data_IF_228289672997
#
_entry.id   IF_228289672997
#
_cell.length_a   1.000
_cell.length_b   1.000
_cell.length_c   1.000
_cell.angle_alpha   90.00
_cell.angle_beta   90.00
_cell.angle_gamma   90.00
#
_symmetry.space_group_name_H-M   'P 1'
#
loop_
_entity.id
_entity.type
_entity.pdbx_description
1 polymer ?
#
# COMPACT_ATOMS: atom_id res chain seq x y z
N UNK A 1 3.89 -0.81 -15.57
CA UNK A 1 2.64 -0.56 -15.06
C UNK A 1 1.42 -1.23 -15.35
N UNK A 2 1.03 -2.18 -13.79
CA UNK A 2 -0.18 -2.67 -14.50
C UNK A 2 -1.27 -1.64 -14.55
N UNK A 3 -2.24 -2.37 -14.53
CA UNK A 3 -3.76 -1.74 -14.64
C UNK A 3 -4.25 -1.18 -12.68
N UNK A 4 -5.01 -0.47 -12.85
CA UNK A 4 -5.01 0.25 -11.44
C UNK A 4 -5.99 -0.55 -10.76
N UNK A 5 -6.89 -1.21 -11.09
CA UNK A 5 -7.71 -2.55 -10.49
C UNK A 5 -6.73 -3.57 -10.17
N UNK A 6 -4.92 -4.04 -11.17
CA UNK A 6 -5.11 -4.94 -10.34
C UNK A 6 -3.65 -4.52 -9.48
N UNK A 7 -3.54 -3.16 -9.65
CA UNK A 7 -2.48 -2.60 -8.02
C UNK A 7 -3.20 -2.46 -6.96
N UNK A 8 -3.91 -2.24 -6.71
CA UNK A 8 -5.31 -2.22 -5.77
C UNK A 8 -5.72 -3.58 -5.35
N UNK A 9 -6.07 -4.80 -5.86
CA UNK A 9 -5.59 -5.96 -5.57
C UNK A 9 -4.66 -6.22 -5.21
N UNK A 10 -3.03 -5.97 -5.49
CA UNK A 10 -2.03 -6.69 -5.04
C UNK A 10 -1.87 -5.72 -3.67
N UNK A 11 -1.81 -4.33 -4.01
CA UNK A 11 -2.00 -3.64 -1.96
C UNK A 11 -3.12 -4.65 -1.19
N UNK A 12 -4.11 -4.85 -1.50
CA UNK A 12 -4.86 -5.47 -0.48
C UNK A 12 -4.16 -6.42 0.41
N UNK A 13 -3.87 -7.55 -0.77
CA UNK A 13 -3.20 -8.59 -0.62
C UNK A 13 -2.07 -8.18 0.47
N UNK A 14 -0.89 -7.28 0.58
CA UNK A 14 -0.39 -7.18 1.08
C UNK A 14 -0.60 -6.38 2.58
N UNK A 15 -1.23 -5.68 2.42
CA UNK A 15 -2.08 -5.10 4.09
C UNK A 15 -2.92 -5.58 4.62
N UNK A 16 -3.86 -6.49 4.20
CA UNK A 16 -5.10 -7.18 4.65
C UNK A 16 -4.62 -8.15 5.81
N UNK A 17 -3.39 -8.36 6.20
CA UNK A 17 -2.43 -9.47 7.54
C UNK A 17 -2.67 -9.13 8.29
N UNK A 18 -3.41 -9.38 9.39
CA UNK A 18 -3.34 -8.63 11.21
C UNK A 18 -2.28 -8.38 11.51
N UNK A 19 -1.03 -9.29 10.82
CA UNK A 19 -0.12 -9.63 11.78
C UNK A 19 0.65 -8.48 10.71
N UNK A 20 0.97 -8.17 9.44
CA UNK A 20 1.33 -7.32 8.63
C UNK A 20 2.54 -6.54 9.57
N UNK A 21 3.91 -6.98 8.46
CA UNK A 21 5.14 -6.38 9.30
C UNK A 21 5.46 -4.90 8.88
N UNK A 22 6.37 -4.45 9.12
CA UNK A 22 7.05 -2.88 8.57
C UNK A 22 7.86 -3.87 6.80
N UNK A 23 7.94 -5.07 6.59
CA UNK A 23 8.06 -5.60 5.37
C UNK A 23 6.85 -5.45 4.49
N UNK A 24 6.06 -5.70 4.96
CA UNK A 24 4.83 -5.29 4.23
C UNK A 24 4.38 -4.46 3.76
N UNK A 25 4.38 -3.53 4.49
CA UNK A 25 4.45 -1.58 4.13
C UNK A 25 5.26 -1.22 3.49
N UNK A 26 6.54 -1.91 2.87
CA UNK A 26 8.02 -1.26 2.78
C UNK A 26 7.64 -1.99 1.01
N UNK A 27 6.70 -2.85 0.93
CA UNK A 27 6.66 -3.92 -0.37
C UNK A 27 5.14 -3.17 -1.01
N UNK A 28 4.25 -2.56 -0.58
CA UNK A 28 2.84 -1.69 -0.53
C UNK A 28 3.28 -0.78 -0.86
N UNK A 29 4.28 -0.20 -0.48
CA UNK A 29 4.77 0.91 -1.05
C UNK A 29 5.31 1.46 -2.21
N UNK A 30 6.42 0.27 -2.53
CA UNK A 30 7.47 -0.05 -4.06
C UNK A 30 6.50 -0.38 -5.08
N UNK A 31 5.26 -1.08 -4.81
CA UNK A 31 4.62 -1.43 -5.65
C UNK A 31 3.74 -0.13 -6.10
N UNK A 32 3.29 0.78 -5.25
CA UNK A 32 2.45 1.71 -5.75
C UNK A 32 3.75 2.97 -6.52
N UNK A 33 4.75 3.12 -6.26
CA UNK A 33 5.71 3.80 -6.91
C UNK A 33 6.14 3.34 -8.49
N UNK A 34 6.40 1.89 -8.56
CA UNK A 34 6.67 1.08 -9.53
C UNK A 34 5.63 1.18 -10.72
N UNK A 35 4.69 0.58 -10.50
CA UNK A 35 3.15 0.09 -10.82
C UNK A 35 2.55 1.64 -11.37
N UNK A 36 2.55 3.01 -10.42
CA UNK A 36 1.48 3.49 -10.96
C UNK A 36 2.19 5.26 -10.93
N UNK A 37 1.82 5.63 -11.64
CA UNK A 37 2.10 7.25 -12.39
C UNK A 37 1.82 8.05 -10.67
N UNK A 38 2.58 8.96 -10.96
CA UNK A 38 2.62 9.71 -9.66
C UNK A 38 1.52 10.63 -10.21
N UNK A 39 0.78 11.11 -10.89
CA UNK A 39 -0.50 11.53 -11.25
C UNK A 39 -1.40 10.98 -10.60
N UNK A 40 -1.57 9.94 -10.64
CA UNK A 40 -2.70 8.81 -10.48
C UNK A 40 -3.88 9.02 -9.31
N UNK A 41 -4.95 9.53 -9.62
CA UNK A 41 -5.59 9.15 -8.22
C UNK A 41 -5.57 8.65 -7.30
N UNK A 42 -5.85 6.98 -7.50
CA UNK A 42 -5.28 6.07 -7.24
C UNK A 42 -3.93 5.69 -6.26
N UNK A 43 -3.18 6.04 -7.12
CA UNK A 43 -1.60 6.20 -6.01
C UNK A 43 -1.82 6.74 -5.04
N UNK A 44 -2.03 8.27 -5.05
CA UNK A 44 -2.04 9.30 -3.73
C UNK A 44 -3.25 8.47 -2.45
N UNK A 45 -4.41 8.00 -3.06
CA UNK A 45 -5.73 7.45 -2.19
C UNK A 45 -4.81 6.22 -1.44
N UNK A 46 -3.94 5.07 -1.94
CA UNK A 46 -3.65 3.80 -1.53
C UNK A 46 -2.25 4.80 -0.61
N UNK A 47 -1.29 5.33 -1.08
CA UNK A 47 -0.57 5.84 -0.45
C UNK A 47 -0.77 6.25 0.77
N UNK A 48 -1.77 7.45 1.21
CA UNK A 48 -2.75 7.67 2.30
C UNK A 48 -2.79 6.91 3.72
N UNK A 49 -3.58 6.02 2.33
CA UNK A 49 -4.27 4.68 3.40
C UNK A 49 -2.91 3.73 4.09
N UNK A 50 -2.16 3.68 3.08
CA UNK A 50 -0.78 2.83 3.58
C UNK A 50 0.39 3.38 5.04
N UNK A 51 0.10 4.94 4.47
CA UNK A 51 0.58 5.35 5.79
C UNK A 51 -0.06 5.71 7.32
N UNK A 52 -1.58 5.77 6.90
CA UNK A 52 -2.88 5.36 8.32
C UNK A 52 -2.75 3.65 8.78
N UNK A 53 -2.51 2.91 7.70
CA UNK A 53 -2.73 1.40 8.86
C UNK A 53 -0.86 1.00 8.76
N UNK A 54 0.10 2.20 8.67
CA UNK A 54 1.36 2.08 8.96
C UNK A 54 1.43 2.58 10.73
N UNK A 55 0.97 3.71 10.59
CA UNK A 55 0.69 4.29 12.20
C UNK A 55 -0.22 3.59 13.16
N UNK A 56 -1.26 3.02 12.85
CA UNK A 56 -2.16 2.29 13.38
C UNK A 56 -1.50 0.54 13.85
N UNK A 57 -0.76 0.35 12.81
CA UNK A 57 0.21 -1.07 13.36
C UNK A 57 0.92 -0.60 14.67
N UNK A 58 1.80 0.14 14.42
CA UNK A 58 3.28 1.19 15.37
C UNK A 58 2.52 1.74 16.72
N UNK A 59 1.11 2.09 16.82
CA UNK A 59 0.57 2.19 17.65
C UNK A 59 0.01 0.79 18.64
N UNK A 60 -0.14 -0.31 18.26
CA UNK A 60 -0.33 -1.77 18.72
C UNK A 60 0.76 -2.30 19.21
N UNK A 61 2.20 -1.56 19.32
CA UNK A 61 3.41 -2.28 19.51
C UNK A 61 3.87 -1.68 20.96
#
# INVERSE_FOLDING_TARGET
MLTEATVEKKFRGLVSDPNRTEDAFDKAEELLEEELRPESPLRHRLSVELEELREANNAKS
#
